data_IF_582576187230
#
_entry.id   IF_582576187230
#
_cell.length_a   1.000
_cell.length_b   1.000
_cell.length_c   1.000
_cell.angle_alpha   90.00
_cell.angle_beta   90.00
_cell.angle_gamma   90.00
#
_symmetry.space_group_name_H-M   'P 1'
#
loop_
_entity.id
_entity.type
_entity.pdbx_description
1 polymer ?
#
# COMPACT_ATOMS: atom_id res chain seq x y z
N UNK A 1 -25.36 -15.16 2.96
CA UNK A 1 -24.34 -15.35 2.46
C UNK A 1 -23.21 -14.22 2.87
N UNK A 2 -22.49 -14.92 3.46
CA UNK A 2 -21.35 -14.09 4.01
C UNK A 2 -20.51 -13.43 2.99
N UNK A 3 -20.56 -12.21 3.32
CA UNK A 3 -20.07 -10.94 2.16
C UNK A 3 -18.53 -11.40 2.26
N UNK A 4 -17.85 -10.73 1.37
CA UNK A 4 -16.92 -11.36 1.33
C UNK A 4 -16.00 -10.42 0.07
N UNK A 5 -14.31 -10.27 -0.12
CA UNK A 5 -13.83 -9.22 -0.93
C UNK A 5 -12.80 -9.74 -1.30
N UNK A 6 -13.22 -9.84 -3.16
CA UNK A 6 -11.34 -10.64 -3.43
C UNK A 6 -10.57 -9.25 -3.78
N UNK A 7 -9.11 -9.38 -3.21
CA UNK A 7 -7.89 -9.11 -3.45
C UNK A 7 -7.35 -7.80 -4.57
N UNK A 8 -8.38 -8.71 -6.12
CA UNK A 8 -8.34 -8.04 -6.90
C UNK A 8 -9.02 -6.61 -6.95
N UNK A 9 -9.93 -6.54 -6.32
CA UNK A 9 -10.58 -5.05 -6.07
C UNK A 9 -9.41 -4.31 -5.39
N UNK A 10 -8.69 -4.60 -4.66
CA UNK A 10 -7.74 -4.14 -3.61
C UNK A 10 -6.57 -3.71 -5.03
N UNK A 11 -5.95 -4.64 -5.56
CA UNK A 11 -4.83 -4.64 -6.01
C UNK A 11 -4.95 -3.80 -7.41
N UNK A 12 -6.39 -4.01 -8.46
CA UNK A 12 -6.89 -3.13 -9.11
C UNK A 12 -6.62 -1.70 -9.20
N UNK A 13 -7.03 -1.31 -7.92
CA UNK A 13 -6.95 0.14 -7.43
C UNK A 13 -5.36 0.52 -7.04
N UNK A 14 -4.69 -0.19 -6.62
CA UNK A 14 -3.12 0.06 -6.62
C UNK A 14 -2.57 0.22 -8.04
N UNK A 15 -3.02 -0.66 -9.09
CA UNK A 15 -2.81 -0.77 -10.28
C UNK A 15 -2.68 0.73 -10.87
N UNK A 16 -4.11 0.88 -10.83
CA UNK A 16 -4.85 2.36 -11.54
C UNK A 16 -3.80 3.50 -10.94
N UNK A 17 -3.25 4.04 -9.71
CA UNK A 17 -2.56 4.39 -8.93
C UNK A 17 -0.94 4.32 -9.60
N UNK A 18 -0.61 3.51 -10.09
CA UNK A 18 1.08 2.93 -10.84
C UNK A 18 0.49 3.44 -12.14
N UNK A 19 -0.30 2.84 -13.28
CA UNK A 19 -0.41 3.56 -14.10
C UNK A 19 -0.87 4.84 -15.23
N UNK A 20 -0.90 5.82 -13.62
CA UNK A 20 -0.77 7.13 -13.80
C UNK A 20 0.74 7.50 -14.69
N UNK A 21 1.39 6.39 -14.10
CA UNK A 21 3.38 6.79 -14.34
C UNK A 21 3.64 6.03 -15.27
N UNK A 22 3.48 6.86 -16.98
CA UNK A 22 3.04 6.19 -18.35
C UNK A 22 4.14 5.15 -18.55
N UNK A 23 5.44 4.58 -17.75
CA UNK A 23 6.57 4.05 -18.42
C UNK A 23 6.38 2.34 -17.41
N UNK A 24 5.34 2.32 -17.08
CA UNK A 24 5.30 0.88 -16.03
C UNK A 24 5.15 -0.22 -16.83
N UNK A 25 4.77 -0.22 -18.34
CA UNK A 25 4.56 -1.06 -18.86
C UNK A 25 5.58 -1.58 -20.33
N UNK A 26 6.10 -0.39 -20.09
CA UNK A 26 7.37 -0.20 -21.37
C UNK A 26 8.81 -1.40 -21.00
N UNK A 27 8.76 -1.52 -19.89
CA UNK A 27 10.20 -2.18 -19.38
C UNK A 27 10.21 -3.75 -19.64
N UNK A 28 8.71 -4.96 -19.18
CA UNK A 28 8.60 -5.84 -19.69
C UNK A 28 8.56 -6.32 -21.19
N UNK A 29 9.02 -6.98 -21.89
CA UNK A 29 9.22 -7.36 -23.17
C UNK A 29 8.35 -8.52 -23.23
N UNK A 30 7.84 -8.73 -22.41
CA UNK A 30 6.87 -10.18 -22.34
C UNK A 30 5.56 -9.88 -22.86
N UNK A 31 4.44 -10.73 -22.69
CA UNK A 31 3.51 -10.95 -23.50
C UNK A 31 2.02 -10.26 -22.04
N UNK A 32 1.44 -9.29 -22.60
CA UNK A 32 0.57 -8.82 -21.92
C UNK A 32 -0.08 -9.65 -20.83
N UNK A 33 -0.68 -10.87 -20.86
CA UNK A 33 -1.16 -11.84 -19.57
C UNK A 33 0.07 -12.34 -18.61
N UNK A 34 0.93 -12.66 -19.11
CA UNK A 34 2.43 -12.86 -18.35
C UNK A 34 2.81 -11.79 -17.59
N UNK A 35 2.74 -10.53 -18.38
CA UNK A 35 3.15 -9.27 -17.38
C UNK A 35 2.07 -9.38 -16.10
N UNK A 36 0.88 -9.37 -16.12
CA UNK A 36 -0.64 -9.41 -15.82
C UNK A 36 -0.24 -10.34 -14.47
N UNK A 37 -0.37 -11.60 -14.87
CA UNK A 37 0.23 -12.75 -13.86
C UNK A 37 0.95 -11.93 -12.83
N UNK A 38 2.14 -11.90 -13.22
CA UNK A 38 3.65 -11.17 -12.36
C UNK A 38 3.41 -10.33 -11.66
N UNK A 39 2.82 -8.99 -12.20
CA UNK A 39 2.26 -8.33 -11.31
C UNK A 39 1.43 -8.16 -10.40
N UNK A 40 0.24 -9.18 -10.39
CA UNK A 40 -0.94 -9.44 -9.55
C UNK A 40 0.01 -10.13 -8.58
N UNK A 41 0.72 -11.00 -9.11
CA UNK A 41 1.53 -11.83 -7.59
C UNK A 41 2.66 -10.76 -6.83
N UNK A 42 3.47 -9.74 -7.45
CA UNK A 42 3.94 -8.87 -6.64
C UNK A 42 2.96 -7.90 -5.76
N UNK A 43 2.01 -7.37 -7.03
CA UNK A 43 0.73 -6.73 -6.14
C UNK A 43 0.30 -7.69 -4.72
N UNK A 44 -0.03 -8.73 -4.66
CA UNK A 44 -0.56 -9.59 -3.71
C UNK A 44 0.38 -9.28 -2.42
N UNK A 45 1.98 -9.67 -2.89
CA UNK A 45 2.88 -9.41 -1.80
C UNK A 45 2.79 -7.92 -0.94
N UNK A 46 2.50 -6.89 -1.88
CA UNK A 46 2.38 -5.09 -1.56
C UNK A 46 1.28 -5.57 -0.62
N UNK A 47 0.22 -6.27 -0.85
CA UNK A 47 -1.15 -6.10 0.31
C UNK A 47 -0.69 -6.98 1.41
N UNK A 48 -0.02 -7.75 1.42
CA UNK A 48 0.30 -8.63 2.60
C UNK A 48 1.07 -7.61 3.71
N UNK A 49 2.29 -6.83 3.01
CA UNK A 49 2.79 -6.24 3.87
C UNK A 49 2.22 -4.89 4.06
N UNK A 50 1.01 -4.02 3.20
CA UNK A 50 0.46 -3.28 3.73
C UNK A 50 -0.81 -3.40 4.23
N UNK A 51 -1.10 -4.93 5.01
CA UNK A 51 -1.74 -5.09 5.94
C UNK A 51 -0.94 -5.35 7.29
N UNK A 52 0.05 -6.04 7.10
CA UNK A 52 1.37 -5.98 8.17
C UNK A 52 1.34 -4.28 8.78
N UNK A 53 1.41 -3.87 7.84
CA UNK A 53 1.41 -1.67 8.04
C UNK A 53 0.40 -1.65 8.73
N UNK A 54 -1.00 -1.81 8.46
CA UNK A 54 -2.19 -1.34 9.15
C UNK A 54 -2.18 -1.44 10.13
N UNK A 55 -2.00 -3.23 10.75
CA UNK A 55 -2.72 -3.13 12.05
C UNK A 55 -1.00 -3.43 12.78
N UNK A 56 0.60 -3.20 12.25
CA UNK A 56 1.40 -2.48 13.10
C UNK A 56 1.12 -1.45 13.63
N UNK A 57 0.19 -0.50 13.11
CA UNK A 57 -0.10 1.37 13.23
C UNK A 57 -1.30 1.69 14.04
N UNK A 58 -2.51 0.43 13.74
CA UNK A 58 -3.60 0.21 14.78
C UNK A 58 -4.39 -0.95 15.51
N UNK A 59 -5.43 -0.81 15.80
CA UNK A 59 -6.20 -1.90 16.14
C UNK A 59 -7.57 -1.36 15.23
N UNK A 60 -7.92 -1.93 14.25
CA UNK A 60 -9.00 -2.10 13.49
C UNK A 60 -10.09 -2.94 13.89
N UNK A 61 -10.95 -2.31 13.81
CA UNK A 61 -12.28 -2.97 14.19
C UNK A 61 -12.68 -4.37 13.55
N UNK A 62 -12.03 -4.70 12.48
CA UNK A 62 -12.09 -6.02 12.08
C UNK A 62 -10.50 -6.65 11.64
N UNK A 63 -10.71 -7.80 11.58
CA UNK A 63 -9.16 -8.58 11.43
C UNK A 63 -9.14 -8.51 10.60
N UNK A 64 -8.37 -8.00 9.69
CA UNK A 64 -7.54 -8.11 8.14
C UNK A 64 -6.42 -8.94 7.96
N UNK A 65 -6.46 -9.91 8.96
CA UNK A 65 -5.67 -11.12 8.73
C UNK A 65 -6.43 -12.09 8.51
N UNK A 66 -8.06 -12.09 8.13
CA UNK A 66 -8.82 -12.90 7.98
C UNK A 66 -9.55 -13.14 6.43
N UNK A 67 -8.09 -13.34 5.98
CA UNK A 67 -8.16 -13.98 4.12
C UNK A 67 -8.19 -15.48 4.53
N UNK A 68 -8.30 -15.22 2.56
CA UNK A 68 -7.72 -16.95 2.48
C UNK A 68 -7.13 -16.43 1.00
N UNK A 69 -5.83 -16.95 1.44
CA UNK A 69 -4.34 -17.20 0.55
C UNK A 69 -4.96 -17.88 -0.62
N UNK A 70 -5.70 -19.01 -0.59
CA UNK A 70 -5.73 -19.91 -2.12
C UNK A 70 -6.82 -19.45 -3.24
N UNK A 71 -7.96 -18.56 -2.18
CA UNK A 71 -8.98 -17.94 -3.32
C UNK A 71 -8.73 -16.46 -3.13
N UNK A 72 -7.54 -16.00 -2.42
CA UNK A 72 -7.27 -14.64 -2.82
C UNK A 72 -8.23 -13.74 -2.43
N UNK A 73 -8.67 -13.55 -1.23
CA UNK A 73 -9.74 -12.80 -1.15
C UNK A 73 -10.24 -12.77 0.83
N UNK A 74 -10.44 -11.73 1.05
CA UNK A 74 -10.93 -11.44 2.01
C UNK A 74 -12.06 -12.22 2.48
N UNK A 75 -11.89 -12.98 4.13
CA UNK A 75 -13.73 -13.52 4.50
C UNK A 75 -14.80 -12.48 5.36
N UNK A 76 -14.50 -11.10 5.08
CA UNK A 76 -15.07 -10.29 4.97
C UNK A 76 -15.55 -9.00 3.92
N UNK A 77 -16.22 -8.03 3.95
CA UNK A 77 -16.73 -7.17 3.01
C UNK A 77 -15.81 -6.13 3.16
N UNK A 78 -14.97 -5.59 2.86
CA UNK A 78 -14.04 -4.27 2.73
C UNK A 78 -14.97 -2.80 2.64
N UNK A 79 -15.26 -2.01 3.34
CA UNK A 79 -15.81 -0.58 2.75
C UNK A 79 -15.01 -0.09 1.25
N UNK A 80 -15.57 0.73 0.50
CA UNK A 80 -14.44 1.44 -0.04
C UNK A 80 -13.31 2.77 0.18
N UNK A 81 -13.77 3.03 1.90
CA UNK A 81 -12.34 3.25 2.32
C UNK A 81 -11.49 2.61 2.84
N UNK A 82 -11.66 1.19 3.23
CA UNK A 82 -10.77 0.16 3.43
C UNK A 82 -10.05 -0.11 2.33
N UNK A 83 -10.82 -0.25 1.06
CA UNK A 83 -9.60 -0.57 -0.54
C UNK A 83 -9.10 0.52 -0.53
N UNK A 84 -9.67 1.80 -0.48
CA UNK A 84 -9.18 3.13 -0.62
C UNK A 84 -7.50 3.04 0.61
N UNK A 85 -7.95 2.67 1.91
CA UNK A 85 -6.72 2.77 2.37
C UNK A 85 -5.65 1.90 2.40
N UNK A 86 -5.50 0.39 2.51
CA UNK A 86 -4.84 -0.69 1.65
C UNK A 86 -4.27 -0.33 0.28
N UNK A 87 -4.86 0.11 -0.89
CA UNK A 87 -4.39 0.21 -2.42
C UNK A 87 -3.48 2.08 -1.72
N UNK A 88 -3.45 2.88 -1.25
CA UNK A 88 -2.53 3.88 -0.51
C UNK A 88 -1.06 3.35 0.31
N UNK A 89 -1.31 2.02 1.06
CA UNK A 89 -0.37 1.53 1.69
C UNK A 89 0.33 0.69 0.99
N UNK A 90 -0.18 -0.20 0.00
CA UNK A 90 0.69 -0.87 -0.99
C UNK A 90 1.11 0.01 -1.77
N UNK A 91 1.07 1.11 -2.03
CA UNK A 91 1.87 2.19 -2.96
C UNK A 91 2.57 2.94 -2.09
N UNK A 92 2.91 2.90 -0.36
CA UNK A 92 4.52 3.11 -0.26
C UNK A 92 4.90 2.07 0.37
N UNK A 93 4.77 0.61 -0.20
CA UNK A 93 5.26 -0.95 0.43
C UNK A 93 5.93 -0.80 -0.89
N UNK A 94 5.07 -0.23 -2.34
CA UNK A 94 5.66 -0.26 -3.39
C UNK A 94 6.96 0.26 -3.81
N UNK A 95 6.97 1.66 -3.46
CA UNK A 95 8.30 2.49 -3.11
C UNK A 95 9.09 2.35 -2.17
N UNK A 96 8.81 1.41 -1.03
CA UNK A 96 9.79 1.88 0.07
C UNK A 96 10.64 -0.04 -0.54
N UNK A 97 10.26 -0.52 -1.46
CA UNK A 97 10.72 -2.24 -1.89
C UNK A 97 11.85 -1.08 -3.36
N UNK A 98 11.36 -0.05 -3.89
CA UNK A 98 12.08 0.31 -5.09
C UNK A 98 13.28 1.54 -4.29
N UNK A 99 12.77 2.14 -3.23
CA UNK A 99 14.00 2.48 -2.39
C UNK A 99 15.03 1.66 -1.94
N UNK A 100 14.70 0.13 -1.51
CA UNK A 100 15.68 -0.87 -1.20
C UNK A 100 16.67 -0.87 -2.60
N UNK A 101 15.99 -1.09 -3.11
CA UNK A 101 16.76 -1.99 -4.66
C UNK A 101 17.43 -0.86 -5.47
N UNK A 102 17.18 0.53 -5.08
CA UNK A 102 18.30 1.79 -5.55
C UNK A 102 19.06 1.55 -4.57
N UNK A 103 19.41 1.75 -3.29
CA UNK A 103 20.49 1.08 -2.45
C UNK A 103 21.16 0.39 -2.97
N UNK A 104 20.73 -0.80 -3.10
CA UNK A 104 21.67 -1.89 -3.06
C UNK A 104 21.83 -1.51 -4.65
N UNK A 105 21.81 -1.26 -5.60
CA UNK A 105 22.61 -1.00 -6.69
C UNK A 105 23.91 0.02 -6.35
N UNK A 106 23.24 1.00 -5.54
CA UNK A 106 24.54 2.22 -5.41
C UNK A 106 26.00 1.27 -4.23
N UNK A 107 25.63 0.28 -3.45
CA UNK A 107 26.51 -0.72 -3.14
C UNK A 107 27.36 -0.84 -4.15
N UNK A 108 26.96 -1.41 -5.16
CA UNK A 108 28.00 -2.26 -5.83
C UNK A 108 28.61 -1.52 -6.82
N UNK A 109 28.15 -0.32 -7.21
CA UNK A 109 28.50 0.65 -8.01
C UNK A 109 30.48 1.20 -7.83
N UNK A 110 30.57 1.35 -8.60
CA UNK A 110 32.13 1.40 -8.19
C UNK A 110 32.21 3.45 -8.23
N UNK A 111 33.12 4.21 -7.35
CA UNK A 111 33.20 5.41 -7.62
C UNK A 111 33.45 6.16 -9.09
N UNK A 112 33.74 5.64 -10.32
CA UNK A 112 33.89 5.95 -11.22
C UNK A 112 32.45 6.49 -11.88
N UNK A 113 31.31 5.59 -11.81
CA UNK A 113 30.17 5.25 -11.89
C UNK A 113 29.43 6.60 -11.54
N UNK A 114 29.86 6.90 -10.46
CA UNK A 114 29.10 8.05 -9.48
C UNK A 114 29.12 9.37 -10.05
N UNK A 115 29.98 9.33 -10.50
CA UNK A 115 30.58 10.90 -11.75
C UNK A 115 29.55 11.65 -12.64
N UNK A 116 29.00 10.74 -13.32
CA UNK A 116 28.16 11.18 -14.64
C UNK A 116 26.96 11.46 -14.72
N UNK A 117 26.26 11.49 -13.02
CA UNK A 117 24.72 11.45 -12.94
C UNK A 117 24.79 12.75 -11.78
N UNK A 118 23.61 13.53 -12.35
CA UNK A 118 22.94 14.41 -10.76
C UNK A 118 22.10 13.63 -10.20
N UNK A 119 22.49 12.33 -9.29
CA UNK A 119 21.36 11.70 -8.67
C UNK A 119 21.33 12.62 -7.22
N UNK A 120 21.87 13.40 -6.51
CA UNK A 120 21.69 14.08 -5.73
C UNK A 120 19.86 14.61 -5.41
N UNK A 121 19.88 15.38 -6.33
CA UNK A 121 18.56 15.90 -6.52
C UNK A 121 17.27 15.66 -7.21
N UNK A 122 17.50 14.24 -7.81
CA UNK A 122 16.48 13.26 -7.99
C UNK A 122 16.49 12.01 -7.21
N UNK A 123 17.18 12.04 -6.08
CA UNK A 123 17.15 11.36 -4.41
C UNK A 123 16.44 11.95 -3.74
N UNK A 124 16.79 13.32 -3.51
CA UNK A 124 15.86 14.69 -2.65
C UNK A 124 14.48 14.24 -2.93
N UNK A 125 14.08 14.34 -4.22
CA UNK A 125 12.89 14.60 -4.75
C UNK A 125 12.42 13.64 -4.66
N UNK A 126 12.95 12.24 -4.72
CA UNK A 126 11.81 11.07 -4.07
C UNK A 126 11.63 10.65 -3.49
N UNK A 127 13.04 10.61 -2.18
CA UNK A 127 13.41 10.79 -0.40
C UNK A 127 12.22 11.77 -0.30
N UNK A 128 11.70 12.21 -0.45
CA UNK A 128 10.49 13.78 -0.02
C UNK A 128 9.39 13.05 -0.62
N UNK A 129 9.36 12.82 -1.85
CA UNK A 129 8.20 12.04 -2.02
C UNK A 129 7.28 10.75 -1.01
N UNK A 130 8.43 10.15 -1.00
CA UNK A 130 7.81 8.71 -0.21
C UNK A 130 7.65 9.29 0.95
N UNK A 131 8.43 10.74 2.13
CA UNK A 131 7.92 10.79 3.04
C UNK A 131 6.94 11.42 3.08
N UNK A 132 6.23 12.54 2.34
CA UNK A 132 4.83 12.56 1.88
C UNK A 132 3.73 11.36 1.83
N UNK A 133 4.02 10.11 1.38
CA UNK A 133 3.26 9.02 1.00
C UNK A 133 3.20 8.84 2.62
N UNK A 134 4.21 8.50 3.11
CA UNK A 134 4.01 8.08 4.45
C UNK A 134 3.13 9.20 5.47
N UNK A 135 3.43 10.47 5.40
CA UNK A 135 2.68 11.41 6.25
C UNK A 135 1.31 11.36 5.80
N UNK A 136 0.80 11.15 4.40
CA UNK A 136 -0.44 11.10 4.09
C UNK A 136 -1.45 9.63 4.62
N UNK A 137 -0.64 8.41 4.21
CA UNK A 137 -1.05 7.52 4.77
C UNK A 137 -0.87 6.95 6.39
N UNK A 138 -0.12 8.38 6.89
CA UNK A 138 -0.47 8.05 8.67
C UNK A 138 -1.63 9.12 9.23
N UNK A 139 -1.97 10.24 8.11
CA UNK A 139 -3.20 10.73 8.46
C UNK A 139 -4.47 10.01 8.06
N UNK A 140 -4.48 9.26 7.00
CA UNK A 140 -5.29 8.25 6.57
C UNK A 140 -6.04 7.11 7.27
N UNK A 141 -4.78 6.25 8.33
CA UNK A 141 -5.16 5.64 9.21
C UNK A 141 -5.49 6.34 10.76
N UNK A 142 -5.17 7.73 10.60
CA UNK A 142 -6.18 7.71 12.02
C UNK A 142 -7.46 7.90 11.74
N UNK A 143 -7.59 8.80 10.68
CA UNK A 143 -8.61 9.06 10.26
C UNK A 143 -9.19 7.98 10.13
N UNK A 144 -9.24 6.69 9.98
CA UNK A 144 -9.65 5.35 9.92
C UNK A 144 -10.40 4.54 11.10
N UNK A 145 -9.12 4.56 12.26
CA UNK A 145 -9.50 4.46 13.53
C UNK A 145 -10.09 5.07 14.29
N UNK A 146 -10.28 6.69 14.15
CA UNK A 146 -11.39 7.77 14.68
C UNK A 146 -12.68 7.49 14.44
N UNK A 147 -12.96 6.91 13.52
CA UNK A 147 -14.26 6.81 12.37
C UNK A 147 -14.69 5.38 12.69
N UNK A 148 -15.96 5.17 12.75
CA UNK A 148 -17.20 3.91 12.79
C UNK A 148 -17.06 3.40 11.84
N UNK A 149 -16.53 2.51 11.44
CA UNK A 149 -16.55 1.40 10.27
C UNK A 149 -18.06 1.59 9.67
N UNK A 150 -18.72 1.07 10.02
CA UNK A 150 -20.45 1.10 9.17
C UNK A 150 -20.89 1.99 9.26
N UNK A 151 -20.73 3.22 9.86
CA UNK A 151 -21.78 4.52 10.12
C UNK A 151 -20.49 5.61 9.70
N UNK A 152 -19.72 5.44 9.17
CA UNK A 152 -18.63 6.58 8.88
C UNK A 152 -18.12 7.45 9.92
N UNK A 153 -19.15 7.81 10.82
CA UNK A 153 -19.25 9.06 11.65
C UNK A 153 -17.95 8.71 12.41
N UNK A 154 -16.97 9.78 13.48
CA UNK A 154 -16.70 9.89 14.24
C UNK A 154 -16.84 9.23 15.06
N UNK A 155 -15.57 8.36 15.94
CA UNK A 155 -15.97 7.95 17.28
C UNK A 155 -16.02 8.81 17.99
N UNK A 156 -17.06 8.85 19.24
CA UNK A 156 -17.13 9.76 20.47
C UNK A 156 -16.99 9.02 21.81
N UNK A 157 -16.10 9.49 22.37
CA UNK A 157 -15.77 9.08 23.88
C UNK A 157 -16.95 8.82 24.62
N UNK A 158 -17.96 8.46 25.26
CA UNK A 158 -19.12 8.26 25.85
C UNK A 158 -18.68 8.72 27.07
N UNK A 159 -18.56 9.70 28.19
CA UNK A 159 -17.80 9.98 29.54
C UNK A 159 -18.87 9.61 30.36
N UNK A 160 -20.06 9.25 30.05
CA UNK A 160 -20.93 8.61 31.10
C UNK A 160 -21.12 7.35 31.63
N UNK A 161 -20.07 6.63 30.79
CA UNK A 161 -19.81 5.21 30.86
C UNK A 161 -18.00 5.00 32.20
N UNK A 162 -17.70 6.38 32.90
CA UNK A 162 -16.32 6.59 33.66
C UNK A 162 -16.96 7.48 34.80
N UNK A 163 -18.16 8.14 34.96
CA UNK A 163 -18.75 8.82 36.05
C UNK A 163 -19.06 7.10 37.01
N UNK A 164 -18.41 7.01 37.47
CA UNK A 164 -18.44 6.32 39.30
C UNK A 164 -17.50 6.78 40.08
#
# INVERSE_FOLDING_TARGET
>A
MGQTTSFEKVISRLLRKIEKDKDFFSYYNMSVSEVQSLVMEQATGYLYDAIDLLVSKCEPDVDFYNYDDELEMFRFELTQREIGLLASLMYEVYFERDEALLKAFKIRMTPSDLNQFSPANERASFENMLARIKAENRNDISRYISTDRKTGKRKIINYSQYDD
#
